data_IF_517115858152
#
_entry.id   IF_517115858152
#
_cell.length_a   1.000
_cell.length_b   1.000
_cell.length_c   1.000
_cell.angle_alpha   90.00
_cell.angle_beta   90.00
_cell.angle_gamma   90.00
#
_symmetry.space_group_name_H-M   'P 1'
#
loop_
_entity.id
_entity.type
_entity.pdbx_description
1 polymer ?
#
# COMPACT_ATOMS: atom_id res chain seq x y z
N UNK A 1 10.71 -16.26 24.69
CA UNK A 1 11.50 -16.06 25.45
C UNK A 1 10.41 -16.61 26.71
N UNK A 2 9.71 -16.40 27.21
CA UNK A 2 9.04 -17.26 28.54
C UNK A 2 8.89 -18.60 27.91
N UNK A 3 8.83 -19.23 26.98
CA UNK A 3 9.51 -20.67 26.46
C UNK A 3 10.46 -21.71 26.96
N UNK A 4 11.51 -20.65 26.73
CA UNK A 4 12.88 -21.28 26.85
C UNK A 4 13.21 -21.21 28.50
N UNK A 5 13.00 -20.00 28.78
CA UNK A 5 13.83 -19.97 30.30
C UNK A 5 13.26 -20.79 31.28
N UNK A 6 12.04 -20.86 31.19
CA UNK A 6 10.62 -22.01 32.04
C UNK A 6 11.69 -23.29 31.72
N UNK A 7 11.56 -23.83 30.53
CA UNK A 7 12.16 -25.28 30.57
C UNK A 7 13.51 -25.50 30.84
N UNK A 8 14.50 -24.45 30.95
CA UNK A 8 15.73 -24.55 31.15
C UNK A 8 15.94 -24.37 32.57
N UNK A 9 15.09 -23.39 33.26
CA UNK A 9 15.25 -23.73 34.97
C UNK A 9 14.60 -25.12 35.49
N UNK A 10 13.44 -25.57 35.11
CA UNK A 10 13.20 -26.59 35.21
C UNK A 10 14.20 -27.76 35.52
N UNK A 11 15.02 -28.37 34.11
CA UNK A 11 15.73 -29.23 33.95
C UNK A 11 16.93 -28.69 34.67
N UNK A 12 17.46 -27.55 34.96
CA UNK A 12 18.61 -27.16 36.43
C UNK A 12 17.89 -27.82 37.10
N UNK A 13 17.49 -27.89 37.86
CA UNK A 13 16.72 -27.70 39.41
C UNK A 13 16.12 -29.29 39.61
N UNK A 14 15.79 -29.89 38.38
CA UNK A 14 15.65 -31.11 38.61
C UNK A 14 16.50 -32.08 39.07
N UNK A 15 15.71 -33.02 40.65
CA UNK A 15 16.20 -33.91 41.04
C UNK A 15 17.07 -35.18 40.24
N UNK A 16 16.74 -35.15 39.24
CA UNK A 16 17.35 -36.30 38.60
C UNK A 16 18.28 -35.72 37.50
N UNK A 17 19.64 -36.21 37.77
CA UNK A 17 21.13 -36.72 36.84
C UNK A 17 20.75 -36.64 35.42
N UNK A 18 19.93 -37.26 35.24
CA UNK A 18 19.41 -37.71 33.70
C UNK A 18 18.93 -36.33 32.74
N UNK A 19 18.23 -35.56 33.53
CA UNK A 19 17.65 -34.52 32.18
C UNK A 19 18.70 -33.67 32.09
N UNK A 20 19.80 -33.27 33.50
CA UNK A 20 21.02 -32.30 33.35
C UNK A 20 21.81 -32.60 32.02
N UNK A 21 21.72 -34.11 31.52
CA UNK A 21 22.95 -34.66 30.49
C UNK A 21 22.75 -34.27 29.57
N UNK A 22 21.10 -34.42 29.15
CA UNK A 22 20.00 -34.23 27.94
C UNK A 22 19.84 -33.27 27.52
N UNK A 23 19.84 -31.83 28.61
CA UNK A 23 19.06 -30.68 28.46
C UNK A 23 18.78 -29.95 27.59
N UNK A 24 20.36 -29.56 26.81
CA UNK A 24 20.02 -29.12 25.20
C UNK A 24 19.26 -29.48 23.86
N UNK A 25 19.34 -31.10 24.11
CA UNK A 25 19.20 -31.95 23.14
C UNK A 25 17.06 -31.78 23.34
N UNK A 26 17.15 -32.03 24.42
CA UNK A 26 15.44 -31.58 25.04
C UNK A 26 14.57 -30.60 24.66
N UNK A 27 15.28 -29.28 24.83
CA UNK A 27 15.11 -27.77 24.66
C UNK A 27 15.17 -27.74 23.67
N UNK A 28 16.12 -27.99 22.29
CA UNK A 28 16.17 -28.01 20.72
C UNK A 28 14.89 -28.79 20.58
N UNK A 29 14.32 -29.46 21.14
CA UNK A 29 13.22 -30.49 20.60
C UNK A 29 11.81 -30.38 21.28
N UNK A 30 11.94 -29.82 21.74
CA UNK A 30 10.57 -29.35 22.93
C UNK A 30 9.61 -28.05 22.46
N UNK A 31 8.76 -28.00 22.54
CA UNK A 31 7.78 -27.20 22.07
C UNK A 31 7.00 -26.35 23.11
N UNK A 32 6.86 -24.78 23.24
CA UNK A 32 5.74 -24.40 23.94
C UNK A 32 4.78 -23.59 23.02
N UNK A 33 3.99 -24.15 23.58
CA UNK A 33 2.50 -23.32 22.02
C UNK A 33 1.34 -22.36 23.13
N UNK A 34 0.69 -21.44 22.39
CA UNK A 34 -0.53 -21.07 22.91
C UNK A 34 -1.72 -21.97 23.00
N UNK A 35 -2.40 -22.61 24.20
CA UNK A 35 -3.65 -23.27 24.45
C UNK A 35 -4.89 -22.83 23.48
N UNK A 36 -5.19 -23.50 22.52
CA UNK A 36 -6.81 -22.94 21.67
C UNK A 36 -8.17 -22.95 22.96
N UNK A 37 -7.87 -23.91 23.99
CA UNK A 37 -8.61 -23.36 24.64
C UNK A 37 -8.43 -23.05 26.39
N UNK A 38 -8.30 -22.08 26.97
CA UNK A 38 -8.13 -21.41 28.44
C UNK A 38 -8.53 -22.88 29.26
N UNK A 39 -9.25 -23.22 29.09
CA UNK A 39 -9.44 -24.09 30.22
C UNK A 39 -8.38 -25.43 30.34
N UNK A 40 -7.30 -25.72 28.94
CA UNK A 40 -6.75 -26.32 29.67
C UNK A 40 -5.28 -25.30 29.78
N UNK A 41 -5.37 -24.64 30.10
CA UNK A 41 -4.24 -23.34 30.38
C UNK A 41 -3.63 -22.85 29.55
N UNK A 42 -2.73 -21.39 29.95
CA UNK A 42 -2.71 -20.60 28.70
C UNK A 42 -1.53 -21.23 27.68
N UNK A 43 -0.86 -21.85 28.69
CA UNK A 43 0.49 -22.22 27.50
C UNK A 43 -0.07 -24.17 27.56
N UNK A 44 0.66 -24.31 26.67
CA UNK A 44 0.70 -26.20 26.30
C UNK A 44 1.93 -26.46 25.79
N UNK A 45 3.10 -27.76 26.30
CA UNK A 45 4.24 -28.30 25.96
C UNK A 45 4.76 -29.57 26.21
N UNK A 46 5.20 -29.92 25.28
CA UNK A 46 5.27 -31.27 24.92
C UNK A 46 7.05 -31.97 25.43
N UNK A 47 7.93 -31.05 26.36
CA UNK A 47 8.80 -31.31 27.03
C UNK A 47 8.99 -32.75 28.12
N UNK A 48 7.86 -32.79 28.81
CA UNK A 48 7.84 -34.60 28.96
C UNK A 48 8.00 -35.85 28.04
N UNK A 49 7.12 -35.42 26.86
CA UNK A 49 7.83 -36.66 25.86
C UNK A 49 8.64 -36.40 25.56
N UNK A 50 9.25 -35.49 24.84
CA UNK A 50 10.93 -35.52 24.61
C UNK A 50 11.68 -36.00 25.63
N UNK A 51 11.81 -35.04 27.11
CA UNK A 51 12.38 -35.83 27.81
C UNK A 51 12.35 -37.22 28.16
N UNK A 52 11.66 -38.24 27.47
CA UNK A 52 10.93 -39.40 28.04
C UNK A 52 11.81 -40.02 27.25
N UNK A 53 11.54 -39.63 25.84
CA UNK A 53 12.61 -40.36 24.75
C UNK A 53 14.02 -40.77 24.87
N UNK A 54 14.42 -39.73 25.44
CA UNK A 54 16.00 -39.27 26.11
C UNK A 54 16.21 -40.34 27.08
N UNK A 55 15.53 -40.41 28.14
CA UNK A 55 15.55 -41.08 29.66
C UNK A 55 15.16 -42.47 29.87
N UNK A 56 14.29 -42.99 28.58
CA UNK A 56 13.84 -44.23 28.44
C UNK A 56 13.08 -44.29 29.49
N UNK A 57 11.92 -43.57 29.85
CA UNK A 57 10.81 -43.70 30.76
C UNK A 57 9.59 -43.25 30.41
N UNK A 58 8.42 -43.17 31.22
CA UNK A 58 7.19 -42.90 30.94
C UNK A 58 7.22 -41.54 30.59
N UNK A 59 6.48 -40.65 30.17
CA UNK A 59 6.11 -39.28 30.34
C UNK A 59 5.62 -38.73 31.63
N UNK A 60 4.93 -39.43 32.40
CA UNK A 60 3.76 -39.62 33.06
C UNK A 60 5.02 -39.51 34.64
N UNK A 61 5.97 -39.90 34.36
CA UNK A 61 7.45 -40.58 35.76
C UNK A 61 7.90 -39.19 35.61
N UNK A 62 8.30 -38.39 34.35
CA UNK A 62 9.35 -37.65 34.15
C UNK A 62 8.12 -36.22 34.63
N UNK A 63 7.02 -36.05 34.72
CA UNK A 63 6.17 -34.84 34.44
C UNK A 63 5.98 -34.17 36.01
N UNK A 64 6.11 -35.02 37.02
CA UNK A 64 5.99 -34.59 38.27
C UNK A 64 7.28 -33.41 38.68
N UNK A 65 8.64 -33.90 38.00
CA UNK A 65 9.67 -33.08 38.28
C UNK A 65 9.67 -32.14 37.59
N UNK A 66 8.72 -31.53 36.18
CA UNK A 66 8.55 -30.54 35.79
C UNK A 66 7.54 -30.13 36.06
N UNK A 67 6.53 -30.47 36.88
CA UNK A 67 5.02 -29.66 37.71
C UNK A 67 5.75 -29.17 38.45
N UNK A 68 6.54 -30.07 39.19
CA UNK A 68 7.58 -29.11 40.94
C UNK A 68 7.98 -28.02 40.57
N UNK A 69 9.15 -28.00 39.60
CA UNK A 69 10.22 -26.86 38.75
C UNK A 69 9.21 -25.96 38.65
N UNK A 70 7.98 -25.63 37.24
CA UNK A 70 7.60 -25.01 36.97
C UNK A 70 6.62 -23.87 37.95
N UNK A 71 5.92 -25.32 38.98
CA UNK A 71 5.72 -24.36 39.89
C UNK A 71 6.23 -23.04 41.13
N UNK A 72 7.36 -23.34 40.82
CA UNK A 72 8.60 -22.31 41.54
C UNK A 72 8.26 -21.30 40.80
N UNK A 73 8.07 -21.00 39.53
CA UNK A 73 7.89 -19.68 39.05
C UNK A 73 7.06 -19.01 39.29
N UNK A 74 7.64 -17.77 39.81
CA UNK A 74 6.62 -16.65 40.60
C UNK A 74 5.01 -16.11 39.67
N UNK A 75 5.38 -16.25 37.83
CA UNK A 75 4.18 -16.00 37.30
C UNK A 75 3.42 -17.42 36.64
N UNK A 76 4.00 -19.09 37.32
CA UNK A 76 2.94 -19.64 37.39
C UNK A 76 2.17 -19.97 38.59
N UNK A 77 0.97 -20.27 38.00
CA UNK A 77 -0.36 -20.47 39.31
C UNK A 77 -0.85 -21.58 39.07
N UNK A 78 -0.56 -22.63 38.51
CA UNK A 78 -0.44 -24.27 38.32
C UNK A 78 -0.22 -24.88 37.10
N UNK A 79 0.14 -25.63 37.01
CA UNK A 79 0.88 -26.79 36.32
C UNK A 79 0.01 -28.31 35.88
N UNK A 80 -0.16 -28.52 34.79
CA UNK A 80 -1.47 -30.18 35.18
C UNK A 80 -1.16 -30.97 33.92
N UNK A 81 -0.73 -31.99 34.34
CA UNK A 81 0.00 -32.98 33.35
C UNK A 81 -1.56 -33.31 32.68
N UNK A 82 -1.61 -33.69 31.30
CA UNK A 82 -2.47 -33.77 30.31
C UNK A 82 -2.58 -34.96 29.33
N UNK A 83 -3.05 -35.67 29.14
CA UNK A 83 -3.05 -36.88 28.01
C UNK A 83 -1.60 -37.43 28.06
N UNK A 84 -1.08 -37.46 26.73
CA UNK A 84 0.23 -38.59 26.90
C UNK A 84 1.31 -38.27 27.66
N UNK A 85 1.73 -36.89 28.40
CA UNK A 85 2.54 -36.36 29.02
C UNK A 85 2.72 -35.41 28.64
N UNK A 86 1.55 -33.94 27.91
CA UNK A 86 1.65 -32.70 28.08
C UNK A 86 1.44 -32.01 29.13
N UNK A 87 2.12 -30.95 28.98
CA UNK A 87 1.85 -30.02 30.38
C UNK A 87 0.74 -29.06 30.11
N UNK A 88 0.34 -28.95 30.65
CA UNK A 88 -0.63 -27.47 30.40
C UNK A 88 -0.48 -26.54 31.68
N UNK A 89 0.12 -25.53 31.18
CA UNK A 89 0.42 -24.35 32.08
C UNK A 89 -0.19 -23.03 32.22
N UNK A 90 -1.10 -22.76 33.90
CA UNK A 90 -1.65 -21.74 33.71
C UNK A 90 -0.70 -20.87 34.41
N UNK A 91 -1.16 -19.60 34.02
CA UNK A 91 0.22 -18.53 34.49
C UNK A 91 -0.47 -17.27 35.24
N UNK A 92 0.12 -16.31 36.22
CA UNK A 92 -0.94 -16.08 37.30
C UNK A 92 -1.33 -14.77 36.20
N UNK A 93 -2.12 -14.15 36.81
CA UNK A 93 -2.82 -12.79 36.13
C UNK A 93 -1.95 -11.82 36.31
N UNK A 94 -1.21 -11.34 36.99
CA UNK A 94 0.15 -10.22 37.41
C UNK A 94 0.69 -10.45 35.77
N UNK A 95 1.03 -11.29 35.73
CA UNK A 95 1.99 -12.00 34.26
C UNK A 95 1.41 -11.08 33.31
N UNK A 96 -0.07 -10.88 32.94
CA UNK A 96 -0.02 -10.27 31.52
C UNK A 96 -0.07 -8.85 32.01
N UNK A 97 -0.78 -8.66 33.43
CA UNK A 97 -0.96 -6.94 33.70
C UNK A 97 0.79 -6.80 33.48
N UNK A 98 1.75 -6.94 34.35
CA UNK A 98 2.89 -6.31 34.33
C UNK A 98 3.71 -6.29 32.99
N UNK A 99 3.59 -7.47 31.92
CA UNK A 99 4.20 -6.92 30.84
C UNK A 99 3.56 -6.37 30.35
N UNK A 100 1.89 -6.21 30.09
CA UNK A 100 0.85 -5.13 29.60
C UNK A 100 1.88 -3.20 30.06
N UNK A 101 1.92 -3.63 31.17
CA UNK A 101 2.46 -2.12 31.35
C UNK A 101 3.88 -1.91 31.03
N UNK A 102 4.59 -2.85 31.40
CA UNK A 102 6.00 -2.72 30.82
C UNK A 102 5.43 -2.11 29.51
N UNK A 103 4.94 -2.49 28.43
CA UNK A 103 4.88 -1.80 26.86
C UNK A 103 4.97 -0.27 26.98
N UNK A 104 5.78 0.22 26.75
CA UNK A 104 6.07 1.64 26.77
C UNK A 104 5.68 1.93 25.40
N UNK A 105 6.22 0.97 24.24
CA UNK A 105 5.63 1.16 22.96
C UNK A 105 5.40 0.38 22.30
N UNK A 106 3.92 -0.19 21.67
CA UNK A 106 3.66 -0.78 21.09
C UNK A 106 4.60 -1.88 19.89
N UNK A 107 5.42 -0.87 19.15
CA UNK A 107 6.07 -1.50 18.53
C UNK A 107 7.44 -2.34 18.70
N UNK A 108 7.21 -1.89 20.17
CA UNK A 108 8.41 -2.81 20.74
C UNK A 108 8.02 -4.75 20.81
N UNK A 109 6.65 -4.94 20.67
CA UNK A 109 6.30 -5.95 20.52
C UNK A 109 6.53 -6.61 19.07
N UNK A 110 6.51 -5.82 17.95
CA UNK A 110 6.84 -6.58 16.66
C UNK A 110 8.27 -7.13 16.72
N UNK A 111 8.37 -8.71 16.25
CA UNK A 111 9.67 -8.82 16.03
C UNK A 111 10.15 -8.12 14.57
N UNK A 112 10.69 -7.49 14.70
CA UNK A 112 11.30 -6.69 13.26
C UNK A 112 12.50 -7.55 12.81
N UNK A 113 11.75 -8.18 11.70
CA UNK A 113 12.46 -9.57 11.08
C UNK A 113 13.25 -8.26 9.95
N UNK A 114 14.18 -8.77 9.34
CA UNK A 114 14.94 -7.87 7.82
C UNK A 114 14.46 -6.96 7.43
N UNK A 115 14.59 -5.57 7.87
CA UNK A 115 13.73 -4.82 7.51
C UNK A 115 14.12 -4.47 5.86
N UNK A 116 12.63 -4.26 5.50
CA UNK A 116 12.82 -3.61 3.79
C UNK A 116 13.00 -2.36 3.52
N UNK A 117 12.88 -1.63 2.34
CA UNK A 117 12.68 -0.58 1.79
C UNK A 117 10.97 -0.85 0.90
N UNK A 118 10.45 -0.37 1.15
CA UNK A 118 8.96 -0.60 0.21
C UNK A 118 8.48 0.16 0.15
N UNK A 119 8.09 0.42 -1.13
CA UNK A 119 7.55 1.57 -1.77
C UNK A 119 5.64 1.43 -2.02
N UNK A 120 4.78 1.98 -1.76
CA UNK A 120 3.64 1.82 -2.14
C UNK A 120 2.66 2.88 -2.73
N UNK A 121 2.53 2.16 -4.24
CA UNK A 121 1.37 3.55 -5.02
C UNK A 121 -0.21 2.85 -4.81
N UNK A 122 -0.59 3.58 -4.55
CA UNK A 122 -2.61 3.94 -4.37
C UNK A 122 -3.25 5.21 -4.69
N UNK A 123 -4.41 5.07 -5.30
CA UNK A 123 -5.39 5.72 -5.40
C UNK A 123 -4.76 6.29 -7.11
N UNK A 124 -3.77 6.78 -7.44
CA UNK A 124 -2.91 7.30 -8.33
C UNK A 124 -4.20 7.29 -9.83
N UNK A 125 -5.55 8.22 -9.23
CA UNK A 125 -6.52 8.36 -9.88
C UNK A 125 -6.23 9.68 -10.60
N UNK A 126 -6.77 9.71 -12.39
CA UNK A 126 -5.82 10.54 -13.39
C UNK A 126 -7.01 12.26 -12.86
N UNK A 127 -5.76 13.44 -12.76
CA UNK A 127 -6.47 14.67 -12.50
C UNK A 127 -7.86 15.32 -13.14
N UNK A 128 -8.65 14.74 -13.54
CA UNK A 128 -9.87 15.03 -14.47
C UNK A 128 -11.21 15.41 -13.73
N UNK A 129 -11.23 15.60 -12.05
CA UNK A 129 -12.10 15.40 -10.97
C UNK A 129 -11.76 15.31 -9.94
N UNK A 130 -12.76 15.36 -8.82
CA UNK A 130 -12.61 14.43 -7.48
C UNK A 130 -13.08 13.76 -7.16
N UNK A 131 -12.18 13.23 -6.46
CA UNK A 131 -12.54 11.47 -5.95
C UNK A 131 -14.23 11.25 -5.54
N UNK A 132 -14.26 9.97 -5.76
CA UNK A 132 -15.41 9.05 -5.78
C UNK A 132 -15.17 7.82 -4.60
N UNK A 133 -16.46 7.54 -4.55
CA UNK A 133 -15.69 6.52 -3.08
C UNK A 133 -15.21 5.21 -3.70
N UNK A 134 -15.48 4.63 -5.08
CA UNK A 134 -14.77 4.10 -5.90
C UNK A 134 -12.61 4.23 -5.17
N UNK A 135 -12.07 5.19 -5.48
CA UNK A 135 -11.33 5.76 -5.21
C UNK A 135 -10.53 5.73 -3.35
N UNK A 136 -12.01 6.38 -2.49
CA UNK A 136 -11.76 6.08 -1.67
C UNK A 136 -11.38 4.71 -0.60
N UNK A 137 -11.86 3.73 -1.23
CA UNK A 137 -11.44 2.26 -1.15
C UNK A 137 -10.21 2.16 -1.53
N UNK A 138 -9.15 2.64 -2.59
CA UNK A 138 -7.77 2.17 -2.96
C UNK A 138 -7.34 3.03 -1.90
N UNK A 139 -7.88 4.38 -1.26
CA UNK A 139 -7.05 4.66 -0.43
C UNK A 139 -7.47 4.65 1.14
N UNK A 140 -8.04 3.85 1.93
CA UNK A 140 -8.39 3.17 2.67
C UNK A 140 -7.40 1.94 2.68
N UNK A 141 -7.36 1.37 2.14
CA UNK A 141 -6.75 0.47 1.70
C UNK A 141 -5.24 0.19 1.72
N UNK A 142 -4.75 1.33 0.93
CA UNK A 142 -3.29 1.70 0.66
C UNK A 142 -2.79 1.95 1.96
N UNK A 143 -3.21 2.99 2.69
CA UNK A 143 -2.61 3.69 3.55
C UNK A 143 -2.86 2.43 4.66
N UNK A 144 -3.54 1.60 5.20
CA UNK A 144 -3.92 1.25 6.10
C UNK A 144 -2.59 -0.47 5.81
N UNK A 145 -2.09 -0.85 4.87
CA UNK A 145 -1.12 -1.39 4.44
C UNK A 145 -0.09 -0.37 4.50
N UNK A 146 -0.10 0.39 4.47
CA UNK A 146 1.38 1.21 4.64
C UNK A 146 1.52 1.48 5.75
N UNK A 147 0.40 1.82 7.23
CA UNK A 147 0.62 1.98 8.24
C UNK A 147 1.05 0.49 8.96
N UNK A 148 0.20 -0.70 8.60
CA UNK A 148 0.65 -1.82 9.06
C UNK A 148 2.21 -2.21 8.88
N UNK A 149 2.73 -1.93 7.29
CA UNK A 149 4.58 -2.00 7.67
C UNK A 149 5.00 -1.34 8.00
N UNK A 150 4.75 0.08 8.34
CA UNK A 150 5.72 0.75 9.47
C UNK A 150 5.72 0.41 10.45
N UNK A 151 4.29 -0.08 11.05
CA UNK A 151 4.41 -0.70 12.34
C UNK A 151 4.98 -1.90 12.75
N UNK A 152 5.15 -2.89 11.32
CA UNK A 152 6.32 -3.63 11.46
C UNK A 152 7.59 -3.60 10.96
N UNK A 153 8.25 -2.39 11.28
CA UNK A 153 9.61 -1.98 11.12
C UNK A 153 9.98 -1.67 9.66
N UNK A 154 9.45 -1.94 8.51
CA UNK A 154 9.96 -1.55 6.99
C UNK A 154 10.06 -0.05 7.07
N UNK A 155 10.77 0.29 6.08
CA UNK A 155 11.17 1.39 5.53
C UNK A 155 9.92 1.89 4.51
N UNK A 156 8.93 2.43 4.56
CA UNK A 156 7.83 2.67 3.96
C UNK A 156 7.68 3.74 2.95
N UNK A 157 7.43 4.39 2.09
CA UNK A 157 7.32 5.04 1.12
C UNK A 157 5.96 5.43 0.31
N UNK A 158 5.28 6.26 0.22
CA UNK A 158 3.86 6.31 -0.42
C UNK A 158 3.83 7.30 -1.07
N UNK A 159 3.57 6.47 -2.52
CA UNK A 159 3.36 7.30 -3.81
C UNK A 159 1.92 7.89 -4.62
N UNK A 160 1.47 9.14 -4.85
CA UNK A 160 0.49 9.46 -5.55
C UNK A 160 1.24 9.80 -7.12
N UNK A 161 1.07 8.54 -8.38
CA UNK A 161 1.11 8.72 -9.90
C UNK A 161 0.26 9.99 -10.48
N UNK A 162 0.62 11.23 -10.68
CA UNK A 162 0.12 11.90 -11.12
C UNK A 162 0.08 11.70 -13.17
N UNK A 163 -1.33 11.51 -13.49
CA UNK A 163 -1.06 11.27 -15.32
C UNK A 163 -1.50 13.02 -15.58
N UNK A 164 -0.42 13.83 -15.39
CA UNK A 164 -0.73 15.08 -16.08
C UNK A 164 0.13 15.23 -17.36
N UNK A 165 0.41 14.41 -18.28
CA UNK A 165 1.06 14.50 -19.48
C UNK A 165 0.10 13.87 -20.78
N UNK A 166 -1.08 12.76 -19.94
CA UNK A 166 -1.95 12.32 -21.25
C UNK A 166 -3.18 13.10 -21.82
N UNK A 167 -3.78 12.80 -22.59
CA UNK A 167 -4.66 12.77 -23.58
C UNK A 167 -5.86 13.49 -22.59
N UNK A 168 -6.26 12.78 -21.52
CA UNK A 168 -7.33 13.58 -20.18
C UNK A 168 -7.22 14.67 -19.76
N UNK A 169 -5.47 15.08 -19.14
CA UNK A 169 -5.31 16.70 -19.16
C UNK A 169 -5.50 17.36 -20.20
N UNK A 170 -5.39 17.05 -21.54
CA UNK A 170 -5.78 18.21 -22.74
C UNK A 170 -7.73 18.61 -22.29
N UNK A 171 -8.50 17.33 -22.16
CA UNK A 171 -9.83 17.18 -22.53
C UNK A 171 -10.54 18.09 -21.10
N UNK A 172 -9.33 17.97 -19.65
CA UNK A 172 -10.08 18.53 -18.82
C UNK A 172 -9.63 20.20 -19.64
N UNK A 173 -8.49 20.68 -19.72
CA UNK A 173 -8.36 22.01 -20.04
C UNK A 173 -9.65 22.39 -21.18
N UNK A 174 -9.63 21.68 -22.26
CA UNK A 174 -10.62 21.92 -22.82
C UNK A 174 -12.13 22.30 -22.70
N UNK A 175 -12.70 21.45 -21.62
CA UNK A 175 -13.53 21.55 -20.77
C UNK A 175 -13.84 23.02 -20.12
N UNK A 176 -12.74 23.32 -19.52
CA UNK A 176 -12.50 24.45 -18.54
C UNK A 176 -12.72 25.79 -19.69
N UNK A 177 -11.92 25.92 -20.45
CA UNK A 177 -11.79 26.70 -21.94
C UNK A 177 -13.47 26.72 -22.15
N UNK A 178 -14.28 26.03 -23.16
CA UNK A 178 -15.03 26.51 -23.59
C UNK A 178 -16.23 26.79 -22.39
N UNK A 179 -15.96 26.17 -21.23
CA UNK A 179 -17.01 26.63 -20.23
C UNK A 179 -16.92 28.04 -19.82
N UNK A 180 -15.65 28.70 -19.50
CA UNK A 180 -15.40 30.07 -19.14
C UNK A 180 -15.90 30.96 -20.04
N UNK A 181 -15.99 30.73 -21.44
CA UNK A 181 -15.96 31.63 -22.61
C UNK A 181 -17.81 31.64 -23.19
N UNK A 182 -18.28 30.32 -22.40
CA UNK A 182 -19.69 30.20 -22.50
C UNK A 182 -19.61 30.06 -24.42
N UNK A 183 -18.77 29.02 -24.51
CA UNK A 183 -18.74 28.37 -25.87
C UNK A 183 -19.50 26.74 -26.20
N UNK A 184 -20.28 26.92 -26.99
CA UNK A 184 -21.13 25.84 -26.80
C UNK A 184 -22.28 24.86 -26.05
N UNK A 185 -22.89 26.18 -25.56
CA UNK A 185 -23.64 26.06 -24.34
C UNK A 185 -24.20 25.41 -24.53
N UNK A 186 -24.93 25.26 -25.59
CA UNK A 186 -26.11 24.38 -26.43
C UNK A 186 -25.49 23.47 -26.71
N UNK A 187 -24.28 22.74 -27.30
CA UNK A 187 -23.62 21.82 -27.71
C UNK A 187 -22.63 21.40 -27.23
N UNK A 188 -22.48 21.43 -25.86
CA UNK A 188 -21.68 21.47 -25.35
C UNK A 188 -20.57 19.86 -25.39
N UNK A 189 -19.61 19.33 -25.72
CA UNK A 189 -19.03 18.25 -26.54
C UNK A 189 -19.90 17.28 -25.53
N UNK A 190 -19.76 15.81 -25.77
CA UNK A 190 -20.42 14.44 -25.12
C UNK A 190 -18.99 14.26 -24.13
N UNK A 191 -17.91 13.85 -24.80
CA UNK A 191 -16.76 13.59 -24.53
C UNK A 191 -15.71 14.92 -23.44
N UNK A 192 -15.94 16.13 -23.44
CA UNK A 192 -16.19 16.64 -22.22
C UNK A 192 -16.83 16.54 -21.24
N UNK A 193 -15.81 17.18 -20.07
CA UNK A 193 -16.07 17.00 -18.72
C UNK A 193 -17.50 17.65 -18.06
N UNK A 194 -18.57 17.21 -17.37
CA UNK A 194 -19.73 18.04 -17.14
C UNK A 194 -19.92 18.64 -15.89
N UNK A 195 -18.87 18.18 -14.67
CA UNK A 195 -19.09 18.23 -13.26
C UNK A 195 -19.43 19.40 -13.43
N UNK A 196 -19.90 20.12 -11.43
CA UNK A 196 -19.92 21.47 -11.62
C UNK A 196 -19.03 22.07 -11.17
N UNK A 197 -17.01 21.00 -10.98
CA UNK A 197 -16.55 21.55 -10.46
C UNK A 197 -15.49 22.21 -11.74
N UNK A 198 -16.04 21.87 -13.00
CA UNK A 198 -15.83 22.49 -13.99
C UNK A 198 -15.98 23.96 -14.26
N UNK A 199 -17.43 24.33 -13.27
CA UNK A 199 -18.11 25.41 -13.42
C UNK A 199 -16.80 26.22 -12.55
N UNK A 200 -16.92 26.06 -11.33
CA UNK A 200 -15.89 26.22 -10.33
C UNK A 200 -14.59 26.69 -10.81
N UNK A 201 -14.00 25.61 -10.93
CA UNK A 201 -12.44 26.26 -11.74
C UNK A 201 -12.33 27.13 -12.86
N UNK A 202 -13.74 27.03 -13.97
CA UNK A 202 -13.76 27.94 -14.75
C UNK A 202 -13.63 29.55 -14.26
N UNK A 203 -14.50 29.48 -13.29
CA UNK A 203 -14.75 30.95 -12.83
C UNK A 203 -13.71 31.52 -11.84
N UNK A 204 -12.53 30.13 -11.57
CA UNK A 204 -11.10 31.02 -11.09
C UNK A 204 -10.10 31.46 -11.87
N UNK A 205 -10.47 31.21 -13.13
CA UNK A 205 -9.59 31.80 -14.12
C UNK A 205 -9.49 33.20 -14.54
N UNK A 206 -8.53 33.97 -14.35
CA UNK A 206 -8.19 34.96 -14.21
C UNK A 206 -7.79 35.77 -15.47
N UNK A 207 -6.93 34.55 -16.21
CA UNK A 207 -6.44 35.30 -17.42
C UNK A 207 -7.31 34.97 -18.74
N UNK A 208 -7.23 36.36 -19.10
CA UNK A 208 -8.47 36.54 -20.65
C UNK A 208 -7.69 36.21 -21.68
N UNK A 209 -8.23 36.07 -22.52
CA UNK A 209 -7.82 35.75 -23.94
C UNK A 209 -9.02 36.40 -25.35
N UNK A 210 -8.71 37.05 -25.63
CA UNK A 210 -9.57 38.08 -27.52
C UNK A 210 -9.41 36.99 -28.20
N UNK A 211 -10.39 36.57 -29.02
CA UNK A 211 -10.98 35.50 -29.81
C UNK A 211 -11.08 36.19 -31.22
N UNK A 212 -10.50 36.03 -32.18
CA UNK A 212 -10.86 36.39 -33.91
C UNK A 212 -12.22 36.04 -34.08
N UNK A 213 -13.45 36.07 -35.10
CA UNK A 213 -14.56 35.45 -35.48
C UNK A 213 -14.38 33.85 -36.16
N UNK A 214 -12.85 34.42 -36.58
CA UNK A 214 -12.33 33.16 -37.21
C UNK A 214 -12.23 31.97 -36.87
N UNK A 215 -11.91 32.24 -35.18
CA UNK A 215 -11.64 31.15 -34.46
C UNK A 215 -13.02 30.83 -33.72
N UNK A 216 -13.85 31.74 -33.22
CA UNK A 216 -15.39 31.23 -32.90
C UNK A 216 -15.70 30.05 -33.99
N UNK A 217 -15.87 30.63 -35.27
CA UNK A 217 -16.38 29.73 -36.58
C UNK A 217 -16.21 28.57 -36.60
N UNK A 218 -14.85 28.47 -36.35
CA UNK A 218 -13.99 27.15 -36.07
C UNK A 218 -14.53 26.33 -34.98
N UNK A 219 -14.47 26.88 -33.99
CA UNK A 219 -15.05 26.41 -32.57
C UNK A 219 -16.01 25.78 -32.72
N UNK A 220 -17.45 26.48 -33.31
CA UNK A 220 -18.92 25.97 -33.70
C UNK A 220 -18.46 24.93 -34.86
N UNK A 221 -17.81 24.33 -35.42
CA UNK A 221 -18.00 23.40 -36.11
C UNK A 221 -18.14 21.95 -35.75
N UNK A 222 -19.09 21.84 -36.48
CA UNK A 222 -19.06 19.76 -35.86
C UNK A 222 -18.76 18.76 -36.32
N UNK A 223 -18.65 17.88 -35.58
CA UNK A 223 -17.70 16.68 -36.08
C UNK A 223 -19.04 15.65 -35.80
N UNK A 224 -19.38 14.30 -36.13
CA UNK A 224 -20.38 13.69 -36.45
C UNK A 224 -19.16 12.89 -34.96
N UNK A 225 -18.35 12.42 -34.63
CA UNK A 225 -17.84 11.50 -33.84
C UNK A 225 -17.02 12.10 -32.69
N UNK A 226 -18.18 11.59 -31.56
CA UNK A 226 -17.62 13.30 -29.99
C UNK A 226 -15.91 12.63 -29.78
N UNK A 227 -14.95 11.62 -30.11
CA UNK A 227 -14.29 11.38 -29.94
C UNK A 227 -13.20 12.65 -31.39
N UNK A 228 -13.45 12.28 -32.08
CA UNK A 228 -12.91 13.19 -33.07
C UNK A 228 -13.20 14.74 -33.04
N UNK A 229 -14.31 14.97 -32.14
CA UNK A 229 -14.68 16.56 -32.21
C UNK A 229 -13.72 16.97 -30.80
N UNK A 230 -13.79 16.29 -29.67
CA UNK A 230 -13.16 16.67 -28.70
C UNK A 230 -11.58 16.69 -29.48
N UNK A 231 -11.06 16.25 -29.80
CA UNK A 231 -9.30 16.21 -29.61
C UNK A 231 -9.49 17.68 -31.18
N UNK A 232 -10.63 17.75 -32.09
CA UNK A 232 -10.51 18.48 -32.67
C UNK A 232 -10.74 20.13 -32.40
N UNK A 233 -11.30 20.01 -31.43
CA UNK A 233 -11.42 21.38 -30.31
C UNK A 233 -10.39 21.67 -29.82
N UNK A 234 -9.47 20.63 -29.17
CA UNK A 234 -8.33 20.75 -28.18
C UNK A 234 -7.15 21.20 -29.51
N UNK A 235 -6.91 20.74 -30.17
CA UNK A 235 -5.94 21.40 -31.64
C UNK A 235 -6.39 22.69 -32.02
N UNK A 236 -7.51 22.71 -32.27
CA UNK A 236 -7.96 24.54 -32.52
C UNK A 236 -7.52 25.27 -31.03
N UNK A 237 -7.63 24.99 -30.01
CA UNK A 237 -7.39 25.70 -29.07
C UNK A 237 -5.71 25.98 -29.10
N UNK A 238 -5.25 24.62 -28.70
CA UNK A 238 -3.98 24.68 -28.54
C UNK A 238 -3.16 25.84 -29.92
N UNK A 239 -3.76 25.61 -31.14
CA UNK A 239 -2.83 26.32 -31.85
C UNK A 239 -3.47 27.87 -31.95
N UNK A 240 -4.56 27.76 -31.21
CA UNK A 240 -4.60 29.77 -31.78
C UNK A 240 -3.44 30.74 -30.83
N UNK A 241 -3.27 30.06 -29.47
CA UNK A 241 -2.50 30.35 -28.45
C UNK A 241 -2.11 29.65 -27.60
N UNK A 242 -0.34 28.84 -28.10
CA UNK A 242 0.19 27.96 -27.48
C UNK A 242 0.27 28.31 -25.90
N UNK A 243 1.11 29.55 -25.67
CA UNK A 243 1.83 29.72 -24.53
C UNK A 243 0.22 29.87 -23.32
N UNK A 244 -0.64 30.08 -24.33
CA UNK A 244 -2.46 30.38 -23.17
C UNK A 244 -2.87 28.92 -22.50
N UNK A 245 -2.55 27.94 -23.78
CA UNK A 245 -2.62 26.61 -23.49
C UNK A 245 -2.10 26.25 -22.50
N UNK A 246 -0.55 26.23 -22.85
CA UNK A 246 0.09 25.55 -21.56
C UNK A 246 -0.27 26.38 -20.27
N UNK A 247 -0.23 27.76 -20.12
CA UNK A 247 -1.26 28.21 -18.63
C UNK A 247 -2.26 27.79 -18.59
N UNK A 248 -3.37 26.97 -19.26
CA UNK A 248 -4.62 26.89 -18.83
C UNK A 248 -4.35 25.23 -18.46
N UNK A 249 -3.67 24.64 -19.28
CA UNK A 249 -3.60 22.98 -18.74
C UNK A 249 -3.00 22.97 -17.37
N UNK A 250 -1.96 23.80 -16.64
CA UNK A 250 -0.97 24.21 -15.54
C UNK A 250 -2.53 24.30 -15.05
N UNK A 251 -2.80 25.22 -14.85
CA UNK A 251 -4.07 25.72 -13.73
C UNK A 251 -5.07 24.99 -13.70
N UNK A 252 -5.54 24.21 -14.60
CA UNK A 252 -6.77 23.19 -14.40
C UNK A 252 -6.32 21.96 -13.60
N UNK A 253 -4.64 21.61 -14.18
CA UNK A 253 -4.62 20.24 -12.94
C UNK A 253 -4.31 20.38 -12.15
N UNK A 254 -3.34 21.96 -11.38
CA UNK A 254 -3.41 22.40 -10.20
C UNK A 254 -4.48 22.44 -9.07
N UNK A 255 -5.84 23.18 -9.72
CA UNK A 255 -6.94 23.24 -9.16
C UNK A 255 -7.36 21.68 -8.75
N UNK A 256 -7.23 21.01 -9.66
CA UNK A 256 -8.01 19.68 -9.66
C UNK A 256 -6.90 18.82 -8.88
N UNK A 257 -5.59 18.42 -8.68
CA UNK A 257 -5.19 18.02 -7.58
C UNK A 257 -5.26 18.89 -6.06
N UNK A 258 -5.28 20.23 -6.10
CA UNK A 258 -5.38 20.57 -4.50
C UNK A 258 -6.79 20.16 -4.35
N UNK A 259 -8.30 19.88 -5.02
CA UNK A 259 -9.62 18.88 -4.75
C UNK A 259 -9.33 17.29 -4.29
N UNK A 260 -8.33 16.59 -5.34
CA UNK A 260 -8.06 15.31 -4.60
C UNK A 260 -6.65 15.50 -2.93
N UNK A 261 -6.05 15.92 -3.30
CA UNK A 261 -5.69 16.70 -2.09
C UNK A 261 -6.74 16.99 -0.74
N UNK A 262 -7.51 17.59 -0.58
CA UNK A 262 -8.35 17.74 0.25
C UNK A 262 -9.49 16.90 0.51
N UNK A 263 -9.57 16.08 -0.65
CA UNK A 263 -10.62 14.90 -0.45
C UNK A 263 -9.74 13.94 0.17
N UNK A 264 -8.47 13.52 0.42
CA UNK A 264 -7.36 12.76 0.71
C UNK A 264 -7.09 13.13 2.53
N UNK A 265 -7.28 14.18 2.11
CA UNK A 265 -7.04 14.90 3.87
C UNK A 265 -8.23 14.61 4.71
N UNK A 266 -8.99 15.01 4.05
CA UNK A 266 -10.44 14.38 4.81
C UNK A 266 -10.28 12.94 5.16
N UNK A 267 -9.93 12.09 4.41
CA UNK A 267 -9.76 10.38 5.22
C UNK A 267 -8.75 10.50 6.19
N UNK A 268 -7.42 11.30 6.12
CA UNK A 268 -6.53 11.30 6.90
C UNK A 268 -5.50 10.79 6.10
N UNK A 269 -5.72 10.65 5.06
CA UNK A 269 -4.52 9.65 4.07
C UNK A 269 -3.32 11.10 3.43
N UNK A 270 -1.95 10.75 3.63
CA UNK A 270 -1.24 11.29 3.16
C UNK A 270 -0.28 11.00 2.32
N UNK A 271 0.67 11.32 1.15
CA UNK A 271 1.20 10.45 0.59
C UNK A 271 2.58 10.91 0.54
N UNK A 272 3.68 10.61 0.39
CA UNK A 272 5.04 11.16 0.59
C UNK A 272 5.66 12.11 -0.16
N UNK A 273 5.29 10.70 -1.45
CA UNK A 273 5.39 11.67 -2.50
C UNK A 273 4.53 11.81 -3.93
N UNK A 274 4.64 12.72 -4.63
CA UNK A 274 3.56 12.84 -5.54
C UNK A 274 4.20 13.25 -6.98
N UNK A 275 4.40 12.17 -7.54
CA UNK A 275 5.07 12.33 -9.08
C UNK A 275 4.19 12.27 -9.68
N UNK A 276 5.26 12.97 -10.64
CA UNK A 276 4.23 13.45 -11.73
C UNK A 276 4.59 12.81 -13.54
N UNK A 277 3.63 12.37 -14.40
CA UNK A 277 4.43 11.89 -15.49
C UNK A 277 5.13 12.87 -16.07
N UNK A 278 4.72 14.22 -15.78
CA UNK A 278 5.46 15.15 -17.66
C UNK A 278 7.09 15.46 -16.78
N UNK A 279 7.64 14.83 -15.78
CA UNK A 279 8.54 14.78 -15.01
C UNK A 279 9.68 13.84 -15.73
N UNK A 280 9.08 12.47 -16.22
CA UNK A 280 9.61 11.72 -16.87
C UNK A 280 10.25 12.69 -18.56
N UNK A 281 10.06 13.82 -18.75
CA UNK A 281 10.37 14.19 -20.06
C UNK A 281 9.73 13.58 -21.25
N UNK A 282 9.63 14.07 -22.52
CA UNK A 282 9.07 13.66 -23.95
C UNK A 282 10.60 12.64 -24.36
N UNK A 283 9.67 12.59 -25.75
CA UNK A 283 10.99 11.06 -26.40
C UNK A 283 11.66 11.85 -27.31
N UNK A 284 11.45 13.01 -27.95
CA UNK A 284 12.04 13.73 -28.88
C UNK A 284 13.37 14.60 -27.82
N UNK A 285 13.36 14.71 -26.46
CA UNK A 285 14.44 15.31 -25.50
C UNK A 285 15.21 14.23 -25.12
N UNK A 286 16.56 14.03 -26.04
CA UNK A 286 17.38 12.89 -25.79
C UNK A 286 18.00 12.85 -24.30
N UNK A 287 17.81 13.96 -23.14
CA UNK A 287 17.95 14.00 -21.88
C UNK A 287 16.71 13.98 -20.85
N UNK A 288 15.66 13.52 -21.32
CA UNK A 288 14.92 13.37 -20.54
C UNK A 288 14.96 11.84 -19.66
N UNK A 289 14.25 11.83 -18.78
CA UNK A 289 14.16 10.01 -18.11
C UNK A 289 14.12 9.03 -19.28
N UNK A 290 12.72 9.42 -19.90
CA UNK A 290 12.23 8.79 -20.74
C UNK A 290 12.62 7.93 -22.08
N UNK A 291 13.28 9.05 -22.77
CA UNK A 291 14.29 8.24 -23.59
C UNK A 291 15.54 7.96 -23.01
N UNK A 292 16.03 8.47 -22.07
CA UNK A 292 17.39 7.81 -21.55
C UNK A 292 16.93 6.19 -21.24
N UNK A 293 15.36 6.06 -20.58
CA UNK A 293 15.11 4.51 -20.08
C UNK A 293 14.99 3.67 -21.57
N UNK A 294 14.09 4.06 -22.79
CA UNK A 294 14.06 3.88 -23.77
C UNK A 294 15.54 2.86 -24.31
N UNK A 295 16.32 4.12 -24.12
CA UNK A 295 17.72 3.49 -24.78
C UNK A 295 18.22 2.48 -24.15
N UNK A 296 18.12 2.14 -22.81
CA UNK A 296 18.73 1.22 -22.07
C UNK A 296 17.62 -0.03 -22.01
N UNK A 297 16.91 -0.31 -22.36
CA UNK A 297 15.61 -1.43 -22.54
C UNK A 297 16.06 -2.38 -23.80
N UNK A 298 16.73 -3.38 -23.92
CA UNK A 298 17.17 -4.28 -24.88
C UNK A 298 16.02 -3.98 -26.00
N UNK A 299 16.25 -3.98 -27.34
CA UNK A 299 15.59 -3.97 -28.27
C UNK A 299 14.65 -5.21 -28.70
N UNK A 300 14.80 -6.29 -27.83
CA UNK A 300 14.00 -7.56 -28.49
C UNK A 300 13.12 -7.28 -27.38
N UNK A 301 12.65 -6.44 -26.24
CA UNK A 301 11.60 -6.48 -25.34
C UNK A 301 10.76 -5.16 -25.83
N UNK A 302 11.10 -4.59 -27.32
CA UNK A 302 10.49 -3.68 -27.20
C UNK A 302 9.83 -3.55 -28.55
N UNK A 303 8.30 -3.64 -29.12
CA UNK A 303 7.60 -3.92 -30.09
C UNK A 303 7.00 -2.35 -30.43
N UNK A 304 6.33 -2.54 -31.93
CA UNK A 304 5.78 -1.25 -32.14
C UNK A 304 4.25 -1.51 -32.70
N UNK A 305 3.55 -0.98 -32.20
CA UNK A 305 1.85 -1.56 -32.06
C UNK A 305 0.78 -0.34 -32.33
N UNK A 306 -0.48 -0.19 -33.07
CA UNK A 306 -0.96 1.16 -33.17
C UNK A 306 -0.05 2.53 -32.92
N UNK A 307 1.08 2.57 -33.77
CA UNK A 307 1.97 4.21 -33.64
C UNK A 307 2.42 4.19 -32.07
N UNK A 308 2.01 3.40 -31.13
CA UNK A 308 3.34 3.31 -29.98
C UNK A 308 3.57 2.19 -29.94
N UNK A 309 5.20 2.73 -28.86
CA UNK A 309 6.77 1.74 -28.52
C UNK A 309 5.90 1.06 -27.36
N UNK A 310 5.78 -0.19 -27.24
CA UNK A 310 5.25 -1.19 -26.22
C UNK A 310 6.58 -2.11 -25.67
N UNK A 311 6.63 -2.23 -24.36
CA UNK A 311 7.53 -2.91 -23.54
C UNK A 311 6.71 -4.29 -23.56
N UNK A 312 7.93 -5.47 -23.61
CA UNK A 312 7.32 -6.82 -23.51
C UNK A 312 7.56 -6.76 -22.05
N UNK A 313 6.71 -7.13 -20.70
CA UNK A 313 7.13 -7.23 -19.59
C UNK A 313 6.58 -8.52 -19.12
N UNK A 314 6.06 -9.49 -19.37
CA UNK A 314 5.88 -10.70 -19.68
C UNK A 314 7.12 -11.39 -18.50
N UNK A 315 7.88 -11.23 -18.07
CA UNK A 315 8.83 -11.30 -16.64
C UNK A 315 8.78 -10.94 -15.48
N UNK A 316 7.48 -10.14 -15.12
CA UNK A 316 6.88 -8.93 -14.16
C UNK A 316 5.41 -9.40 -13.84
N UNK A 317 4.84 -10.32 -13.26
CA UNK A 317 3.74 -10.54 -13.02
C UNK A 317 2.99 -9.50 -12.23
N UNK A 318 3.49 -8.08 -12.79
CA UNK A 318 3.36 -6.99 -12.15
C UNK A 318 2.42 -5.49 -12.77
N UNK A 319 1.76 -6.55 -13.92
CA UNK A 319 0.38 -5.32 -15.10
C UNK A 319 -0.59 -5.59 -13.63
N UNK A 320 -1.02 -4.30 -13.58
CA UNK A 320 -1.89 -4.32 -12.22
C UNK A 320 -3.05 -4.81 -13.75
N UNK A 321 -4.15 -5.32 -13.19
CA UNK A 321 -5.65 -5.41 -13.88
C UNK A 321 -6.52 -3.86 -14.20
N UNK A 322 -5.69 -2.97 -13.94
CA UNK A 322 -6.01 -1.83 -13.86
C UNK A 322 -6.03 -1.32 -15.17
N UNK A 323 -4.70 -1.85 -15.58
CA UNK A 323 -4.00 -1.20 -16.81
C UNK A 323 -4.54 -1.73 -18.18
N UNK A 324 -5.78 -2.85 -18.15
CA UNK A 324 -5.86 -4.02 -18.86
C UNK A 324 -6.96 -3.39 -20.03
N UNK A 325 -7.71 -2.26 -19.36
CA UNK A 325 -8.80 -1.56 -19.77
C UNK A 325 -8.24 -0.60 -20.83
N UNK A 326 -6.75 -0.16 -20.67
CA UNK A 326 -5.79 0.94 -21.85
C UNK A 326 -5.15 0.76 -22.49
N UNK A 327 -5.82 -0.38 -23.05
CA UNK A 327 -4.88 -0.89 -23.85
C UNK A 327 -5.49 -0.14 -25.80
#
# INVERSE_FOLDING_TARGET
ALSLVGSEMCIRDSSESGLIAFKNQILAKSKVSISDNLSNGHLSSNVCMIAASFLNKKPIEISHAFEEGLQKLSFVKDVKTAGPGFLNIFLEQSCFLDNFLDIKDITSLVQKDDKKSIQIEYVSANPTGPLHVGHGRGAAYGDALARILKFYGHDVSTEYYVNDAGRQADILACSIFLRRHDLLENDYPNSAYKGSYIKDISNMLEKEIDFSNDFIDQIEKKLSDPEEHIDYLIEIIKSYDKDYWLYLKEFCLKKVISLIKADLELLNVHHDCWFFESSLGQLDNTNSLLSKAIKDINQKNKYEKNDALWLKSCLLYTSDAADEERG
#
